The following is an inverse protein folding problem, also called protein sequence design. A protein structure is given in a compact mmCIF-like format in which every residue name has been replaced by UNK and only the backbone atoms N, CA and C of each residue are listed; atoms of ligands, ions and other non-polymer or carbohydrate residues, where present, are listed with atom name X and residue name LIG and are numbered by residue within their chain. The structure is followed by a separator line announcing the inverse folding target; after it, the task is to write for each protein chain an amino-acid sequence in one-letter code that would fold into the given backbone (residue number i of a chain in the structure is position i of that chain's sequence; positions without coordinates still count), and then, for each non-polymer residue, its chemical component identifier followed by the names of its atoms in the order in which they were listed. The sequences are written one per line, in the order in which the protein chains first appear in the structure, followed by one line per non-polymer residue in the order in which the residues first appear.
data_IF_986189643177
#
_entry.id   IF_986189643177
#
_cell.length_a   1.000
_cell.length_b   1.000
_cell.length_c   1.000
_cell.angle_alpha   90.00
_cell.angle_beta   90.00
_cell.angle_gamma   90.00
#
_symmetry.space_group_name_H-M   'P 1'
#
loop_
_entity.id
_entity.type
_entity.pdbx_description
1 polymer ?
#
# COMPACT_ATOMS: atom_id res chain seq x y z
N UNK A 1 34.70 6.55 -9.79
CA UNK A 1 35.61 6.68 -9.78
C UNK A 1 36.08 6.07 -11.11
N UNK A 2 36.92 6.58 -11.87
CA UNK A 2 37.46 6.26 -13.63
C UNK A 2 38.43 5.62 -13.67
N UNK A 3 38.84 4.46 -14.58
CA UNK A 3 39.41 3.22 -14.45
C UNK A 3 39.64 3.95 -15.79
N UNK A 4 41.40 3.75 -16.28
CA UNK A 4 41.68 3.85 -17.40
C UNK A 4 42.60 2.44 -17.73
N UNK A 5 42.56 1.77 -18.62
CA UNK A 5 43.55 0.44 -18.74
C UNK A 5 44.22 1.04 -20.24
N UNK A 6 45.64 1.07 -20.01
CA UNK A 6 46.46 0.87 -21.09
C UNK A 6 47.00 0.20 -21.39
N UNK A 7 46.83 -0.43 -22.59
CA UNK A 7 47.92 -1.49 -23.47
C UNK A 7 49.16 -1.51 -24.03
N UNK A 8 49.84 -2.20 -24.20
CA UNK A 8 51.09 -1.67 -25.20
C UNK A 8 50.90 -0.30 -26.64
N UNK A 9 52.08 0.66 -25.68
CA UNK A 9 51.48 1.23 -27.65
C UNK A 9 51.72 0.88 -28.68
N UNK A 10 51.82 -0.34 -29.17
CA UNK A 10 51.50 -0.87 -30.47
C UNK A 10 49.99 -1.57 -31.01
N UNK A 11 49.38 -1.82 -29.95
CA UNK A 11 48.80 -2.22 -30.02
C UNK A 11 46.91 -1.60 -30.05
N UNK A 12 47.71 -0.03 -29.79
CA UNK A 12 46.61 1.38 -29.73
C UNK A 12 46.76 1.77 -31.23
N UNK A 13 47.47 1.34 -32.02
CA UNK A 13 47.74 1.96 -33.10
C UNK A 13 47.42 0.69 -34.35
N UNK A 14 47.61 -0.35 -34.04
CA UNK A 14 46.94 -1.36 -34.64
C UNK A 14 46.24 -2.37 -34.90
N UNK A 15 45.65 -2.38 -33.50
CA UNK A 15 44.79 -2.86 -32.80
C UNK A 15 44.88 -4.35 -32.38
N UNK A 16 44.72 -5.05 -31.64
CA UNK A 16 45.07 -6.75 -31.48
C UNK A 16 44.07 -7.22 -30.03
N UNK A 17 44.51 -8.41 -30.36
CA UNK A 17 43.47 -9.72 -29.58
C UNK A 17 44.11 -10.38 -28.43
N UNK A 18 43.42 -9.92 -27.18
CA UNK A 18 44.25 -10.56 -26.17
C UNK A 18 43.42 -11.73 -25.80
N UNK A 19 44.05 -13.14 -24.95
CA UNK A 19 43.44 -14.06 -24.62
C UNK A 19 44.08 -14.52 -23.14
N UNK A 20 43.38 -14.87 -22.31
CA UNK A 20 43.99 -15.06 -20.52
C UNK A 20 42.49 -16.20 -20.43
N UNK A 21 43.06 -17.31 -19.68
CA UNK A 21 42.39 -17.82 -18.75
C UNK A 21 42.04 -16.76 -17.67
N UNK A 22 40.49 -17.12 -17.34
CA UNK A 22 40.18 -16.41 -15.97
C UNK A 22 40.34 -16.68 -14.64
N UNK A 23 40.64 -15.80 -13.73
CA UNK A 23 42.12 -15.93 -12.56
C UNK A 23 41.40 -17.10 -11.32
N UNK A 24 39.84 -17.39 -11.84
CA UNK A 24 38.88 -18.58 -11.18
C UNK A 24 39.05 -19.95 -11.75
N UNK A 25 39.32 -19.85 -12.66
CA UNK A 25 39.58 -21.31 -13.48
C UNK A 25 41.07 -22.02 -13.65
N UNK A 26 41.02 -23.48 -13.99
CA UNK A 26 41.94 -23.47 -14.21
C UNK A 26 42.45 -23.84 -15.54
N UNK A 27 43.42 -23.73 -16.33
CA UNK A 27 44.04 -24.27 -17.39
C UNK A 27 43.34 -25.44 -18.07
N UNK A 28 42.16 -25.36 -18.73
CA UNK A 28 41.98 -26.09 -19.54
C UNK A 28 42.38 -27.03 -20.36
N UNK A 29 41.84 -28.07 -20.95
CA UNK A 29 42.43 -28.78 -22.08
C UNK A 29 43.07 -27.81 -23.59
N UNK A 30 44.15 -28.02 -23.94
CA UNK A 30 44.20 -27.55 -25.33
C UNK A 30 42.71 -27.93 -26.47
N UNK A 31 42.30 -26.58 -27.19
CA UNK A 31 41.57 -26.73 -27.85
C UNK A 31 41.82 -26.91 -29.04
N UNK A 32 40.97 -28.05 -29.66
CA UNK A 32 40.79 -28.30 -30.77
C UNK A 32 41.28 -27.80 -32.14
N UNK A 33 41.26 -27.83 -32.82
CA UNK A 33 41.63 -27.41 -34.18
C UNK A 33 40.79 -26.59 -34.84
N UNK A 34 40.20 -25.49 -35.25
CA UNK A 34 39.36 -24.73 -36.10
C UNK A 34 38.02 -24.47 -34.75
N UNK A 35 38.70 -24.61 -33.31
CA UNK A 35 38.23 -24.09 -32.14
C UNK A 35 37.16 -22.36 -32.57
N UNK A 36 36.28 -22.36 -32.48
CA UNK A 36 35.59 -20.70 -32.41
C UNK A 36 35.04 -20.56 -30.60
N UNK A 37 35.90 -18.91 -30.69
CA UNK A 37 35.50 -18.23 -29.34
C UNK A 37 34.67 -17.06 -29.65
N UNK A 38 34.42 -16.65 -29.01
CA UNK A 38 33.64 -14.90 -28.50
C UNK A 38 35.02 -14.34 -28.41
N UNK A 39 35.01 -13.39 -29.51
CA UNK A 39 35.68 -12.06 -29.27
C UNK A 39 34.87 -11.01 -28.05
N UNK A 40 34.84 -10.88 -27.12
CA UNK A 40 34.29 -10.42 -26.34
C UNK A 40 34.99 -8.47 -26.42
N UNK A 41 34.36 -7.43 -26.28
CA UNK A 41 34.30 -5.55 -26.50
C UNK A 41 35.58 -5.12 -25.27
N UNK A 42 36.07 -6.20 -24.40
CA UNK A 42 36.72 -5.66 -23.41
C UNK A 42 37.27 -6.79 -22.70
N UNK A 43 38.12 -6.53 -21.64
CA UNK A 43 38.68 -7.02 -20.68
C UNK A 43 37.54 -7.82 -20.12
N UNK A 44 36.04 -6.64 -19.01
CA UNK A 44 35.48 -6.84 -18.51
C UNK A 44 34.66 -7.68 -18.60
N UNK A 45 34.07 -7.45 -19.70
CA UNK A 45 33.36 -8.78 -20.59
C UNK A 45 33.83 -10.10 -20.95
N UNK A 46 35.05 -10.07 -21.30
CA UNK A 46 35.58 -11.36 -21.47
C UNK A 46 35.70 -12.17 -20.18
N UNK A 47 36.27 -11.63 -19.28
CA UNK A 47 36.60 -12.41 -17.75
C UNK A 47 35.14 -12.69 -16.86
N UNK A 48 33.41 -12.15 -17.39
CA UNK A 48 32.05 -12.59 -16.51
C UNK A 48 31.80 -13.78 -16.76
N UNK A 49 31.61 -14.84 -16.14
CA UNK A 49 31.19 -15.82 -16.53
C UNK A 49 30.21 -15.91 -17.51
N UNK A 50 30.30 -17.41 -17.74
CA UNK A 50 29.34 -17.16 -19.05
C UNK A 50 28.22 -17.00 -18.83
N UNK A 51 27.12 -16.55 -19.55
CA UNK A 51 25.69 -16.15 -18.78
C UNK A 51 24.71 -17.58 -18.98
N UNK A 52 25.13 -18.62 -20.01
CA UNK A 52 23.95 -19.77 -19.80
C UNK A 52 23.14 -19.44 -20.94
N UNK A 53 22.86 -20.53 -21.24
CA UNK A 53 21.36 -20.78 -22.23
C UNK A 53 20.05 -19.38 -21.69
N UNK A 54 19.62 -18.40 -22.64
CA UNK A 54 18.43 -17.72 -22.40
C UNK A 54 17.51 -18.40 -22.12
N UNK A 55 16.89 -18.23 -20.91
CA UNK A 55 15.33 -18.54 -21.02
C UNK A 55 14.32 -17.84 -21.19
N UNK A 56 13.37 -17.24 -22.59
CA UNK A 56 12.39 -16.71 -22.98
C UNK A 56 11.68 -17.31 -22.16
N UNK A 57 11.34 -15.33 -21.77
CA UNK A 57 10.19 -15.44 -21.29
C UNK A 57 8.92 -14.42 -21.56
N UNK A 58 7.74 -14.42 -21.58
CA UNK A 58 6.54 -13.45 -21.32
C UNK A 58 6.02 -12.95 -20.12
N UNK A 59 6.08 -11.95 -20.41
CA UNK A 59 5.11 -11.21 -18.92
C UNK A 59 3.80 -10.47 -20.16
N UNK A 60 2.91 -10.60 -19.53
CA UNK A 60 1.82 -9.36 -19.73
C UNK A 60 1.43 -8.42 -19.19
N UNK A 61 1.62 -7.49 -19.45
CA UNK A 61 0.90 -5.87 -18.26
C UNK A 61 -0.29 -5.29 -18.90
N UNK A 62 -0.95 -4.91 -18.16
CA UNK A 62 -2.01 -3.89 -18.51
C UNK A 62 -2.19 -2.34 -18.04
N UNK A 63 -0.96 -2.00 -18.06
CA UNK A 63 -0.13 -0.46 -17.76
C UNK A 63 0.34 -0.04 -18.41
N UNK A 64 0.49 1.23 -18.91
CA UNK A 64 1.34 1.59 -20.10
C UNK A 64 2.57 1.51 -20.01
N UNK A 65 3.10 0.88 -21.45
CA UNK A 65 4.59 1.19 -21.66
C UNK A 65 5.25 1.81 -21.49
N UNK A 66 5.17 3.20 -21.80
CA UNK A 66 6.17 4.10 -21.74
C UNK A 66 6.93 4.48 -21.24
N UNK A 67 8.30 4.66 -21.76
CA UNK A 67 9.84 4.84 -21.11
C UNK A 67 9.85 3.18 -20.99
N UNK A 68 9.43 2.02 -21.53
CA UNK A 68 10.43 0.79 -21.96
C UNK A 68 10.93 0.57 -23.20
N UNK A 69 11.48 -0.02 -23.17
CA UNK A 69 12.27 -0.08 -24.89
C UNK A 69 12.80 -1.33 -24.82
N UNK A 70 13.16 -1.98 -26.28
CA UNK A 70 14.08 -3.11 -26.69
C UNK A 70 15.38 -2.73 -25.91
N UNK A 71 15.79 -3.71 -25.28
CA UNK A 71 17.19 -3.55 -24.68
C UNK A 71 16.87 -3.20 -23.57
N UNK A 72 15.94 -3.11 -22.61
CA UNK A 72 15.65 -2.54 -21.30
C UNK A 72 16.20 -3.80 -20.79
N UNK A 73 16.93 -3.45 -19.12
CA UNK A 73 17.41 -4.58 -18.38
C UNK A 73 15.72 -5.34 -17.30
N UNK A 74 16.35 -6.64 -17.68
CA UNK A 74 15.35 -7.81 -16.41
C UNK A 74 16.23 -7.22 -15.32
N UNK A 75 15.70 -6.93 -14.21
CA UNK A 75 16.30 -6.79 -12.81
C UNK A 75 15.84 -7.40 -12.05
N UNK A 76 16.42 -8.34 -11.29
CA UNK A 76 16.19 -9.24 -9.88
C UNK A 76 17.08 -8.48 -8.70
N UNK A 77 16.04 -7.61 -7.93
CA UNK A 77 16.91 -6.64 -6.83
C UNK A 77 18.03 -6.09 -6.71
N UNK A 78 18.18 -5.51 -8.01
CA UNK A 78 19.82 -4.34 -8.11
C UNK A 78 20.26 -5.71 -9.18
N UNK A 79 19.87 -6.92 -9.88
CA UNK A 79 21.06 -7.30 -10.12
C UNK A 79 20.38 -7.54 -11.57
N UNK A 80 21.08 -7.38 -12.75
CA UNK A 80 20.75 -7.35 -14.25
C UNK A 80 20.39 -9.12 -14.76
N UNK A 81 19.31 -9.54 -14.82
CA UNK A 81 19.57 -11.05 -15.09
C UNK A 81 19.26 -11.72 -16.57
N UNK A 82 18.68 -9.92 -17.32
CA UNK A 82 18.40 -9.91 -18.84
C UNK A 82 17.93 -8.72 -19.31
N UNK A 83 17.31 -9.21 -20.81
CA UNK A 83 16.70 -8.04 -21.77
C UNK A 83 15.70 -7.95 -21.82
N UNK A 84 15.09 -7.12 -22.00
CA UNK A 84 13.32 -7.00 -23.21
C UNK A 84 14.22 -7.46 -24.76
N UNK A 85 13.27 -8.14 -25.77
CA UNK A 85 13.67 -8.32 -26.43
C UNK A 85 12.47 -7.89 -27.53
N UNK A 86 11.12 -8.05 -26.94
CA UNK A 86 10.00 -7.91 -27.70
C UNK A 86 9.02 -6.90 -27.06
N UNK A 87 8.33 -6.36 -27.52
CA UNK A 87 6.80 -5.20 -26.88
C UNK A 87 5.86 -5.61 -28.03
N UNK A 88 5.17 -6.04 -27.65
CA UNK A 88 3.81 -6.51 -28.13
C UNK A 88 2.75 -5.60 -27.62
N UNK A 89 1.58 -5.78 -28.73
CA UNK A 89 0.12 -5.24 -28.06
C UNK A 89 -0.73 -6.44 -28.65
N UNK A 90 -1.48 -7.14 -27.77
CA UNK A 90 -2.55 -7.93 -28.07
C UNK A 90 -3.90 -7.68 -27.36
N UNK A 91 -4.99 -8.08 -28.47
CA UNK A 91 -6.51 -7.73 -28.12
C UNK A 91 -7.20 -8.35 -28.31
N UNK A 92 -7.70 -8.82 -27.11
CA UNK A 92 -8.52 -10.34 -26.24
C UNK A 92 -10.01 -9.62 -26.87
N UNK A 93 -10.60 -10.04 -27.95
CA UNK A 93 -12.04 -10.41 -28.53
C UNK A 93 -12.74 -10.67 -27.40
N UNK A 94 -12.70 -11.87 -26.21
CA UNK A 94 -13.30 -12.03 -25.71
C UNK A 94 -13.71 -10.97 -24.48
N UNK A 95 -12.85 -10.48 -23.62
CA UNK A 95 -12.80 -9.78 -22.89
C UNK A 95 -12.80 -8.14 -23.04
N UNK A 96 -12.48 -7.92 -24.43
CA UNK A 96 -12.33 -6.86 -24.85
C UNK A 96 -11.15 -5.55 -24.33
N UNK A 97 -10.31 -6.34 -24.03
CA UNK A 97 -9.00 -5.72 -23.42
C UNK A 97 -7.88 -5.93 -24.08
N UNK A 98 -7.19 -5.01 -24.13
CA UNK A 98 -5.61 -4.79 -24.51
C UNK A 98 -4.81 -5.17 -23.73
N UNK A 99 -3.97 -6.47 -23.78
CA UNK A 99 -2.67 -7.07 -22.76
C UNK A 99 -1.51 -6.37 -23.89
N UNK A 100 -0.31 -6.11 -22.81
CA UNK A 100 1.15 -5.64 -23.44
C UNK A 100 2.01 -6.60 -23.22
N UNK A 101 1.87 -7.65 -24.22
CA UNK A 101 3.00 -8.76 -24.28
C UNK A 101 4.11 -8.19 -24.16
N UNK A 102 5.12 -8.34 -23.12
CA UNK A 102 6.91 -8.30 -23.09
C UNK A 102 7.52 -9.65 -23.35
N UNK A 103 8.19 -9.31 -24.06
CA UNK A 103 9.14 -10.81 -24.14
C UNK A 103 10.34 -10.61 -23.94
N UNK A 104 11.16 -10.93 -22.74
CA UNK A 104 12.33 -11.13 -22.89
C UNK A 104 13.23 -11.90 -22.83
N UNK A 105 14.68 -12.13 -22.83
CA UNK A 105 15.97 -13.23 -22.36
C UNK A 105 16.41 -12.77 -21.11
N UNK A 106 16.25 -13.90 -20.17
CA UNK A 106 16.49 -14.25 -18.70
C UNK A 106 17.88 -14.93 -18.74
N UNK A 107 18.77 -14.99 -17.81
CA UNK A 107 20.01 -15.70 -17.55
C UNK A 107 20.13 -16.15 -16.24
N UNK A 108 19.23 -17.63 -15.96
CA UNK A 108 19.10 -17.97 -14.37
C UNK A 108 20.59 -18.28 -14.04
N UNK A 109 21.31 -18.46 -14.59
CA UNK A 109 22.50 -18.68 -14.10
C UNK A 109 23.67 -17.80 -13.41
N UNK A 110 23.11 -16.57 -13.74
CA UNK A 110 23.48 -15.22 -13.43
C UNK A 110 23.37 -14.95 -11.79
N UNK A 111 22.60 -16.10 -10.87
CA UNK A 111 21.98 -16.07 -9.73
C UNK A 111 22.88 -17.35 -8.89
N UNK A 112 23.81 -17.17 -9.60
CA UNK A 112 25.21 -18.39 -8.30
C UNK A 112 24.81 -19.10 -8.79
N UNK A 113 26.37 -19.91 -8.20
CA UNK A 113 26.31 -21.20 -8.27
C UNK A 113 25.93 -22.73 -8.28
N UNK A 114 25.17 -22.32 -6.87
CA UNK A 114 24.12 -22.91 -6.11
C UNK A 114 22.85 -22.75 -7.37
N UNK A 115 22.15 -21.96 -7.80
CA UNK A 115 21.32 -22.36 -8.35
C UNK A 115 21.70 -22.79 -9.95
N UNK A 116 22.47 -22.72 -10.56
CA UNK A 116 23.14 -23.08 -11.69
C UNK A 116 23.10 -24.78 -11.33
N UNK A 117 24.04 -25.36 -9.94
CA UNK A 117 23.75 -26.53 -10.10
C UNK A 117 22.77 -27.45 -10.06
N UNK A 118 21.76 -26.50 -9.24
CA UNK A 118 20.32 -26.80 -8.93
C UNK A 118 19.45 -27.36 -10.34
N UNK A 119 20.03 -26.16 -11.45
CA UNK A 119 19.78 -26.50 -12.81
C UNK A 119 20.08 -27.85 -13.67
N UNK A 120 20.97 -27.67 -13.90
CA UNK A 120 22.05 -28.42 -14.41
C UNK A 120 21.98 -30.04 -13.93
N UNK A 121 21.92 -30.15 -12.90
CA UNK A 121 21.55 -31.68 -12.38
C UNK A 121 20.10 -32.40 -12.97
N UNK A 122 19.31 -31.56 -13.56
CA UNK A 122 18.03 -32.33 -13.73
C UNK A 122 17.59 -31.41 -14.94
N UNK A 123 17.59 -31.11 -15.87
CA UNK A 123 17.31 -30.85 -17.64
C UNK A 123 16.19 -29.61 -17.14
N UNK A 124 15.27 -29.62 -17.94
CA UNK A 124 14.17 -29.22 -18.57
C UNK A 124 13.13 -29.15 -17.53
N UNK A 125 12.30 -30.32 -17.13
CA UNK A 125 11.29 -30.21 -16.14
C UNK A 125 11.90 -29.76 -14.63
N UNK A 126 12.94 -29.64 -14.52
CA UNK A 126 13.16 -29.69 -13.24
C UNK A 126 13.42 -28.17 -13.31
N UNK A 127 13.62 -27.12 -14.05
CA UNK A 127 13.83 -25.73 -14.35
C UNK A 127 12.33 -24.91 -14.16
N UNK A 128 11.44 -25.76 -15.06
CA UNK A 128 10.05 -25.72 -14.92
C UNK A 128 9.31 -26.05 -13.79
N UNK A 129 9.57 -26.88 -12.83
CA UNK A 129 9.07 -27.58 -11.06
C UNK A 129 10.22 -25.83 -10.49
N UNK A 130 10.75 -25.71 -10.59
CA UNK A 130 11.63 -24.29 -10.10
C UNK A 130 11.03 -23.24 -10.11
N UNK A 131 11.09 -23.06 -11.62
CA UNK A 131 9.70 -21.45 -11.98
C UNK A 131 8.45 -21.64 -11.15
N UNK A 132 7.69 -22.45 -11.47
CA UNK A 132 6.16 -22.98 -10.55
C UNK A 132 6.16 -22.40 -9.11
N UNK A 133 7.26 -23.16 -8.42
CA UNK A 133 7.80 -22.83 -7.02
C UNK A 133 8.29 -21.71 -6.65
N UNK A 134 9.14 -20.91 -7.00
CA UNK A 134 9.07 -19.08 -7.93
C UNK A 134 7.79 -18.29 -7.55
N UNK A 135 7.14 -18.83 -8.62
CA UNK A 135 5.66 -18.30 -9.14
C UNK A 135 5.05 -18.32 -7.68
N UNK A 136 4.87 -19.88 -7.54
CA UNK A 136 3.78 -19.73 -5.75
C UNK A 136 4.13 -19.03 -4.73
N UNK A 137 5.62 -18.97 -4.36
CA UNK A 137 6.37 -18.50 -3.50
C UNK A 137 6.13 -16.14 -3.87
N UNK A 138 5.59 -16.05 -5.10
CA UNK A 138 5.42 -15.02 -5.06
C UNK A 138 6.13 -14.05 -6.18
N UNK A 139 6.85 -15.00 -6.66
CA UNK A 139 7.79 -14.37 -7.89
C UNK A 139 6.54 -13.48 -8.99
N UNK A 140 6.52 -12.31 -9.34
CA UNK A 140 6.36 -11.66 -10.16
C UNK A 140 6.83 -10.78 -10.70
N UNK A 141 6.89 -10.45 -12.26
CA UNK A 141 7.71 -8.93 -12.89
C UNK A 141 6.38 -7.74 -12.72
N UNK A 142 7.12 -6.74 -12.59
CA UNK A 142 6.61 -5.22 -12.58
C UNK A 142 7.41 -4.38 -13.28
N UNK A 143 6.86 -2.86 -14.01
CA UNK A 143 7.75 -1.90 -14.67
C UNK A 143 7.87 -1.15 -13.35
N UNK A 144 9.40 -0.85 -13.45
CA UNK A 144 10.05 0.05 -12.25
C UNK A 144 10.37 1.02 -13.24
N UNK A 145 10.50 2.58 -12.63
CA UNK A 145 11.51 3.23 -13.20
C UNK A 145 12.74 3.45 -12.80
N UNK A 146 13.76 3.19 -14.03
CA UNK A 146 15.37 3.49 -13.42
C UNK A 146 15.74 4.49 -13.53
N UNK A 147 15.61 5.43 -14.59
CA UNK A 147 15.73 7.05 -14.39
C UNK A 147 14.66 8.00 -14.21
N UNK A 148 14.83 8.59 -13.21
CA UNK A 148 13.72 9.44 -13.08
C UNK A 148 13.81 10.40 -14.13
N UNK A 149 14.85 10.44 -14.74
CA UNK A 149 14.73 12.02 -15.11
C UNK A 149 14.51 12.09 -17.01
N UNK A 150 14.94 10.64 -17.12
CA UNK A 150 14.73 10.02 -18.46
C UNK A 150 13.03 9.29 -18.93
N UNK A 151 12.45 9.18 -17.64
CA UNK A 151 11.29 8.27 -16.94
C UNK A 151 11.49 6.84 -18.10
N UNK A 152 12.94 6.37 -17.97
CA UNK A 152 12.86 5.21 -18.43
C UNK A 152 12.66 3.80 -17.81
N UNK A 153 11.83 3.12 -18.37
CA UNK A 153 11.52 1.65 -17.46
C UNK A 153 12.41 0.75 -17.62
N UNK A 154 11.89 -0.11 -16.67
CA UNK A 154 13.08 -1.43 -16.51
C UNK A 154 12.07 -2.23 -15.89
N UNK A 155 12.15 -3.61 -16.34
CA UNK A 155 11.39 -5.06 -15.76
C UNK A 155 12.34 -5.51 -14.25
N UNK A 156 11.49 -5.32 -13.27
CA UNK A 156 11.74 -5.99 -12.23
C UNK A 156 11.00 -7.08 -11.88
N UNK A 157 12.17 -8.23 -11.35
CA UNK A 157 11.40 -9.34 -11.09
C UNK A 157 11.75 -9.16 -9.49
N UNK A 158 10.48 -9.52 -8.76
CA UNK A 158 10.99 -9.55 -7.18
C UNK A 158 9.89 -10.27 -6.48
N UNK A 159 9.81 -10.80 -5.47
CA UNK A 159 9.16 -11.64 -4.58
C UNK A 159 7.86 -11.13 -3.65
N UNK A 160 6.23 -10.92 -3.90
CA UNK A 160 5.23 -10.22 -3.69
C UNK A 160 4.53 -11.21 -2.81
N UNK A 161 4.53 -11.50 -1.60
CA UNK A 161 4.29 -12.20 -0.48
C UNK A 161 2.52 -12.03 -0.51
N UNK A 162 2.11 -10.92 -0.53
CA UNK A 162 0.83 -11.07 -0.74
C UNK A 162 0.03 -11.04 -2.30
N UNK A 163 0.76 -10.87 -3.24
CA UNK A 163 0.20 -11.07 -4.28
C UNK A 163 -0.66 -12.41 -4.39
N UNK A 164 -1.63 -12.27 -4.89
CA UNK A 164 -2.45 -13.10 -5.93
C UNK A 164 -1.83 -14.83 -5.83
N UNK A 165 -2.40 -15.70 -5.86
CA UNK A 165 -1.44 -16.82 -6.73
C UNK A 165 -2.24 -17.25 -7.66
N UNK A 166 -1.18 -17.57 -8.52
CA UNK A 166 -1.60 -17.60 -10.15
C UNK A 166 -0.81 -18.98 -10.21
N UNK A 167 -1.36 -20.10 -11.09
CA UNK A 167 -1.36 -21.09 -11.52
C UNK A 167 -0.65 -20.68 -12.88
N UNK A 168 0.94 -21.06 -13.43
CA UNK A 168 0.75 -21.06 -14.41
C UNK A 168 1.39 -22.03 -15.26
N UNK A 169 1.14 -22.22 -16.60
CA UNK A 169 1.41 -23.35 -17.35
C UNK A 169 2.77 -23.31 -17.78
N UNK A 170 3.93 -23.93 -17.13
CA UNK A 170 5.03 -23.87 -17.18
C UNK A 170 5.66 -24.93 -18.62
N UNK A 171 4.37 -25.66 -19.63
CA UNK A 171 4.66 -26.29 -20.94
C UNK A 171 5.17 -24.79 -22.00
N UNK A 172 4.38 -23.92 -21.92
CA UNK A 172 3.66 -23.27 -22.55
C UNK A 172 5.43 -22.18 -23.00
N UNK A 173 5.63 -22.34 -24.71
CA UNK A 173 6.68 -21.60 -24.78
C UNK A 173 6.43 -20.30 -25.66
N UNK A 174 6.57 -19.15 -25.68
CA UNK A 174 7.95 -18.78 -24.11
C UNK A 174 7.01 -18.92 -23.05
N UNK A 175 7.60 -19.11 -21.87
CA UNK A 175 7.05 -19.22 -20.87
C UNK A 175 6.70 -17.88 -20.02
N UNK A 176 5.19 -18.08 -19.52
CA UNK A 176 4.67 -16.98 -19.83
C UNK A 176 5.09 -16.79 -17.65
N UNK A 177 5.36 -15.52 -17.41
CA UNK A 177 5.34 -15.04 -16.31
C UNK A 177 4.38 -14.14 -15.44
N UNK A 178 3.95 -14.17 -14.29
CA UNK A 178 2.98 -13.17 -13.66
C UNK A 178 3.38 -12.09 -13.18
N UNK A 179 2.70 -10.92 -13.46
CA UNK A 179 2.91 -9.54 -13.32
C UNK A 179 1.93 -9.27 -12.05
N UNK A 180 2.73 -7.90 -12.07
CA UNK A 180 1.47 -6.81 -10.58
C UNK A 180 1.84 -5.44 -11.35
N UNK A 181 0.97 -4.68 -10.91
CA UNK A 181 0.53 -3.50 -11.64
C UNK A 181 1.35 -2.70 -10.53
N UNK A 182 2.60 -1.48 -10.75
CA UNK A 182 3.04 -0.59 -10.27
C UNK A 182 2.60 0.61 -9.11
N UNK A 183 2.43 0.17 -7.69
CA UNK A 183 1.55 1.22 -6.74
C UNK A 183 1.77 2.80 -6.67
N UNK A 184 2.67 3.07 -7.39
CA UNK A 184 2.82 4.26 -7.79
C UNK A 184 1.67 5.08 -8.60
N UNK A 185 1.57 3.81 -9.74
CA UNK A 185 -0.16 4.35 -10.57
C UNK A 185 -1.35 4.43 -10.16
N UNK A 186 -1.35 3.20 -8.95
CA UNK A 186 -2.15 2.81 -8.27
C UNK A 186 -2.59 4.17 -6.96
N UNK A 187 -1.79 4.19 -6.64
CA UNK A 187 -1.76 5.75 -5.58
C UNK A 187 -2.71 6.92 -6.19
N UNK A 188 -2.18 7.11 -7.62
CA UNK A 188 -2.75 8.39 -8.06
C UNK A 188 -3.78 8.80 -8.50
N UNK A 189 -4.51 7.32 -9.13
CA UNK A 189 -5.66 6.78 -8.86
C UNK A 189 -6.90 7.25 -7.69
N UNK A 190 -6.19 6.36 -6.88
CA UNK A 190 -7.03 6.61 -5.71
C UNK A 190 -7.16 8.23 -5.15
N UNK A 191 -6.13 8.54 -4.95
CA UNK A 191 -6.01 10.31 -4.46
C UNK A 191 -7.15 10.67 -5.59
N UNK A 192 -7.35 10.06 -6.69
CA UNK A 192 -8.20 11.16 -7.56
C UNK A 192 -9.71 10.65 -7.55
N UNK A 193 -10.01 9.67 -6.85
CA UNK A 193 -11.22 9.11 -6.38
C UNK A 193 -11.58 9.57 -5.11
N UNK A 194 -10.04 9.64 -4.31
CA UNK A 194 -10.93 10.49 -2.97
C UNK A 194 -11.48 11.55 -3.18
N UNK A 195 -10.58 12.59 -4.17
CA UNK A 195 -10.91 13.74 -4.35
C UNK A 195 -12.24 13.78 -4.71
N UNK A 196 -12.72 13.16 -5.69
CA UNK A 196 -14.03 12.86 -6.37
C UNK A 196 -15.22 12.75 -5.18
N UNK A 197 -14.65 11.82 -4.19
CA UNK A 197 -15.47 11.39 -3.16
C UNK A 197 -15.72 12.68 -2.01
N UNK A 198 -14.33 13.41 -2.30
CA UNK A 198 -15.13 14.59 -0.98
C UNK A 198 -15.79 15.90 -1.59
N UNK A 199 -15.32 15.72 -3.06
CA UNK A 199 -16.36 16.77 -3.80
C UNK A 199 -17.97 16.31 -3.70
N UNK A 200 -18.63 14.96 -3.54
CA UNK A 200 -19.49 14.80 -3.31
C UNK A 200 -20.17 14.92 -2.10
N UNK A 201 -19.60 15.52 -0.94
CA UNK A 201 -20.06 15.37 0.11
C UNK A 201 -20.89 16.90 0.46
N UNK A 202 -21.91 16.84 0.86
CA UNK A 202 -22.86 18.00 0.89
C UNK A 202 -22.88 18.82 1.74
N UNK A 203 -22.03 19.45 1.96
CA UNK A 203 -21.38 20.68 2.96
C UNK A 203 -21.93 21.65 3.22
N UNK A 204 -23.11 22.01 1.57
CA UNK A 204 -24.43 22.68 2.11
C UNK A 204 -25.61 22.03 2.84
N UNK A 205 -25.70 20.85 2.49
CA UNK A 205 -26.80 20.34 3.69
C UNK A 205 -26.83 20.42 5.06
N UNK A 206 -25.19 19.65 5.30
CA UNK A 206 -24.22 19.94 6.65
C UNK A 206 -24.44 21.27 7.45
N UNK A 207 -24.12 22.23 6.61
CA UNK A 207 -24.38 23.76 7.06
C UNK A 207 -25.86 24.27 7.34
N UNK A 208 -26.68 23.74 6.40
CA UNK A 208 -28.15 24.31 6.46
C UNK A 208 -28.54 23.47 7.48
N UNK A 209 -28.83 21.80 7.59
CA UNK A 209 -29.13 21.51 9.14
C UNK A 209 -28.53 22.19 10.49
N UNK A 210 -27.37 22.11 10.34
CA UNK A 210 -27.01 22.88 11.48
C UNK A 210 -27.58 24.03 11.82
N UNK A 211 -27.74 25.16 11.01
CA UNK A 211 -28.58 26.66 11.39
C UNK A 211 -29.91 25.89 11.34
N UNK A 212 -30.69 25.53 11.23
CA UNK A 212 -31.96 25.02 11.24
C UNK A 212 -32.00 23.94 12.89
N UNK A 213 -31.26 23.43 13.31
CA UNK A 213 -30.96 22.72 14.88
C UNK A 213 -30.37 24.57 15.55
N UNK A 214 -29.86 25.31 15.07
CA UNK A 214 -28.84 26.40 16.08
C UNK A 214 -30.42 26.86 15.57
N UNK A 215 -30.90 27.12 15.05
CA UNK A 215 -31.81 27.84 15.26
C UNK A 215 -33.83 27.32 15.79
N UNK A 216 -33.65 26.36 15.48
CA UNK A 216 -34.59 25.38 16.70
C UNK A 216 -33.90 25.58 18.16
N UNK A 217 -32.70 25.43 18.63
CA UNK A 217 -31.94 25.78 19.41
C UNK A 217 -32.95 26.62 20.24
N UNK A 218 -32.25 28.19 19.56
CA UNK A 218 -32.98 29.40 19.89
C UNK A 218 -34.38 29.71 19.88
N UNK A 219 -35.20 29.33 19.44
CA UNK A 219 -36.42 28.93 19.43
C UNK A 219 -36.57 27.96 20.83
N UNK A 220 -36.58 27.40 21.16
CA UNK A 220 -36.68 26.62 22.51
C UNK A 220 -36.34 27.39 23.39
N UNK A 221 -34.70 28.06 23.47
CA UNK A 221 -34.51 29.07 25.18
C UNK A 221 -35.67 30.20 24.71
N UNK A 222 -35.83 30.73 23.75
CA UNK A 222 -36.54 31.68 23.89
C UNK A 222 -38.29 31.08 24.50
N UNK A 223 -38.92 30.13 23.76
CA UNK A 223 -40.05 29.72 24.61
C UNK A 223 -39.87 29.40 26.18
N UNK A 224 -38.62 28.60 26.67
CA UNK A 224 -38.61 28.66 27.61
C UNK A 224 -38.26 29.43 28.54
N UNK A 225 -37.89 31.09 28.07
CA UNK A 225 -37.87 31.97 28.62
C UNK A 225 -38.89 32.85 28.86
N UNK A 226 -39.79 32.34 28.16
CA UNK A 226 -41.16 33.01 28.12
C UNK A 226 -42.21 32.58 28.69
N UNK A 227 -42.21 31.09 28.50
CA UNK A 227 -43.86 30.73 29.17
C UNK A 227 -43.50 29.58 30.44
N UNK A 228 -41.82 29.35 30.74
CA UNK A 228 -41.98 28.48 32.20
C UNK A 228 -41.56 28.79 33.24
N UNK A 229 -41.60 30.42 33.07
CA UNK A 229 -41.71 31.44 34.71
C UNK A 229 -42.05 31.07 35.59
N UNK A 230 -43.61 31.53 34.98
CA UNK A 230 -44.76 31.04 36.44
C UNK A 230 -45.41 29.52 36.43
N UNK A 231 -45.50 28.79 35.50
CA UNK A 231 -45.56 27.54 35.73
C UNK A 231 -44.82 26.50 36.58
N UNK A 232 -43.56 26.69 36.67
CA UNK A 232 -42.45 26.34 37.15
C UNK A 232 -42.28 26.95 38.93
N UNK A 233 -42.67 28.41 38.83
CA UNK A 233 -42.69 28.71 40.08
C UNK A 233 -43.82 27.85 40.79
N UNK A 234 -45.15 27.96 40.17
CA UNK A 234 -46.48 27.20 40.77
C UNK A 234 -45.80 25.98 41.25
N UNK A 235 -45.70 25.14 40.17
CA UNK A 235 -45.21 23.83 40.69
C UNK A 235 -44.36 23.31 41.76
N UNK A 236 -43.27 24.33 41.72
CA UNK A 236 -42.34 24.48 42.78
C UNK A 236 -43.18 24.79 44.02
N UNK A 237 -44.32 25.58 44.21
CA UNK A 237 -44.99 25.97 45.52
C UNK A 237 -45.87 24.64 45.80
N UNK A 238 -46.49 24.31 44.66
CA UNK A 238 -47.10 23.09 45.09
C UNK A 238 -46.40 21.58 45.84
N UNK A 239 -45.07 21.84 45.10
CA UNK A 239 -44.25 20.45 45.24
C UNK A 239 -43.53 21.26 46.99
N UNK A 240 -43.48 21.97 47.32
CA UNK A 240 -43.03 22.30 48.59
C UNK A 240 -44.16 22.21 49.56
N UNK A 241 -45.37 22.46 48.94
CA UNK A 241 -46.73 22.52 50.17
C UNK A 241 -46.78 20.58 50.01
N UNK A 242 -46.57 20.01 49.30
CA UNK A 242 -46.73 18.54 49.46
C UNK A 242 -45.99 18.02 50.50
N UNK A 243 -44.48 18.46 50.31
CA UNK A 243 -43.42 17.98 50.84
C UNK A 243 -43.92 18.58 52.88
N UNK A 244 -44.29 19.98 52.61
CA UNK A 244 -44.62 20.51 54.22
C UNK A 244 -45.91 19.19 54.85
N UNK A 245 -47.01 18.67 53.80
CA UNK A 245 -48.05 18.40 54.54
C UNK A 245 -47.48 16.32 54.68
N UNK A 246 -46.28 16.30 53.78
CA UNK A 246 -45.74 14.48 53.76
C UNK A 246 -45.18 14.72 55.14
N UNK A 247 -44.40 16.09 55.82
CA UNK A 247 -43.31 15.82 56.77
C UNK A 247 -44.15 15.89 57.97
N UNK A 248 -45.45 16.75 57.71
CA UNK A 248 -46.31 16.66 59.35
C UNK A 248 -46.49 14.95 59.51
N UNK A 249 -47.34 14.46 58.51
CA UNK A 249 -47.59 12.90 58.47
C UNK A 249 -47.12 12.19 58.82
N UNK A 250 -45.51 12.49 58.47
CA UNK A 250 -44.95 11.77 59.05
C UNK A 250 -44.29 11.68 60.32
N UNK A 251 -44.92 12.86 61.19
CA UNK A 251 -44.46 12.91 62.46
C UNK A 251 -45.42 11.81 63.52
N UNK A 252 -46.28 10.99 62.89
CA UNK A 252 -47.27 10.46 63.52
C UNK A 252 -46.42 9.00 63.27
N UNK A 253 -45.89 8.64 64.50
CA UNK A 253 -45.50 7.13 64.62
C UNK A 253 -45.84 6.01 63.63
N UNK A 254 -44.77 6.08 63.22
CA UNK A 254 -44.44 4.18 62.20
C UNK A 254 -42.71 4.18 61.86
N UNK A 255 -42.33 3.07 61.90
CA UNK A 255 -40.89 2.88 61.88
C UNK A 255 -40.49 2.86 60.40
N UNK A 256 -41.11 2.77 59.52
CA UNK A 256 -40.90 2.85 58.19
C UNK A 256 -40.38 4.74 57.47
N UNK A 257 -39.73 4.99 58.12
CA UNK A 257 -39.15 6.17 58.27
C UNK A 257 -37.34 6.52 57.72
N UNK A 258 -36.63 5.66 57.96
CA UNK A 258 -35.28 5.72 57.65
C UNK A 258 -35.35 5.50 56.21
N UNK A 259 -35.66 4.79 55.60
CA UNK A 259 -35.41 4.21 53.60
C UNK A 259 -35.97 5.84 52.99
N UNK A 260 -36.70 6.64 53.26
CA UNK A 260 -37.96 7.92 52.81
C UNK A 260 -36.76 8.80 52.61
N UNK A 261 -36.52 9.18 54.38
CA UNK A 261 -35.55 10.04 54.49
C UNK A 261 -34.05 10.37 53.81
N UNK A 262 -33.20 8.69 52.91
CA UNK A 262 -32.41 8.76 52.87
C UNK A 262 -32.73 8.65 50.88
N UNK A 263 -33.79 8.83 50.56
CA UNK A 263 -34.53 9.15 49.23
C UNK A 263 -34.65 10.04 48.80
N UNK A 264 -35.05 11.19 49.86
CA UNK A 264 -35.30 12.58 49.77
C UNK A 264 -34.22 12.75 49.81
N UNK A 265 -33.07 12.77 51.25
CA UNK A 265 -31.50 13.82 50.28
C UNK A 265 -30.94 13.08 49.17
N UNK A 266 -31.15 11.98 49.11
CA UNK A 266 -30.19 11.83 47.50
C UNK A 266 -31.21 12.67 46.32
N UNK A 267 -32.34 12.72 46.13
CA UNK A 267 -32.60 13.31 45.39
C UNK A 267 -32.87 14.99 45.41
N UNK A 268 -32.71 15.76 46.55
CA UNK A 268 -32.06 16.94 46.93
C UNK A 268 -30.81 17.08 46.30
N UNK A 269 -29.77 15.98 46.13
CA UNK A 269 -28.25 16.11 45.59
C UNK A 269 -28.18 16.44 44.62
N UNK A 270 -29.02 15.32 43.61
CA UNK A 270 -29.39 14.99 42.38
C UNK A 270 -30.35 16.47 41.71
N UNK A 271 -30.45 16.94 42.03
CA UNK A 271 -31.37 18.46 42.09
C UNK A 271 -30.48 19.30 42.25
N UNK A 272 -29.53 19.23 42.93
CA UNK A 272 -28.18 20.32 43.31
C UNK A 272 -27.28 20.16 42.10
N UNK A 273 -26.98 18.90 41.59
CA UNK A 273 -26.37 18.28 40.39
C UNK A 273 -26.65 19.09 39.24
N UNK A 274 -28.04 18.86 38.93
CA UNK A 274 -28.54 19.10 37.68
C UNK A 274 -28.63 20.89 38.13
N UNK A 275 -29.05 21.76 38.49
CA UNK A 275 -28.25 23.46 38.73
C UNK A 275 -26.93 23.64 38.30
N UNK A 276 -26.12 22.76 39.19
CA UNK A 276 -24.75 23.10 38.49
C UNK A 276 -23.99 22.86 37.62
N UNK A 277 -24.97 21.76 36.58
CA UNK A 277 -24.82 21.38 35.32
C UNK A 277 -25.21 22.36 34.39
N UNK A 278 -26.55 22.81 34.95
CA UNK A 278 -27.24 24.07 33.99
C UNK A 278 -26.35 25.58 33.71
N UNK A 279 -26.35 25.61 35.49
CA UNK A 279 -25.37 26.80 35.68
C UNK A 279 -24.35 26.53 34.75
N UNK A 280 -23.25 25.88 34.53
CA UNK A 280 -22.04 25.30 34.26
C UNK A 280 -22.19 25.18 32.34
N UNK A 281 -23.59 25.38 31.77
CA UNK A 281 -24.08 24.92 29.87
C UNK A 281 -24.13 26.02 30.07
N UNK A 282 -25.14 27.14 30.72
CA UNK A 282 -24.93 28.52 30.55
C UNK A 282 -23.66 29.26 30.72
N UNK A 283 -22.84 29.02 31.50
CA UNK A 283 -21.20 30.06 31.18
C UNK A 283 -20.57 29.44 29.85
N UNK A 284 -20.89 28.03 29.85
CA UNK A 284 -19.96 27.56 28.79
C UNK A 284 -20.49 26.59 27.21
N UNK A 285 -21.39 26.94 26.68
CA UNK A 285 -22.25 26.53 25.67
C UNK A 285 -21.00 25.56 24.59
N UNK A 286 -19.49 26.33 24.47
CA UNK A 286 -19.00 25.52 23.28
C UNK A 286 -18.76 23.67 24.12
N UNK A 287 -19.04 23.65 25.36
CA UNK A 287 -18.85 21.97 25.92
C UNK A 287 -19.30 21.42 25.39
N UNK A 288 -20.72 21.16 24.90
CA UNK A 288 -21.91 20.47 23.91
C UNK A 288 -20.48 20.00 22.85
N UNK A 289 -19.83 20.76 21.94
CA UNK A 289 -19.34 20.25 20.98
C UNK A 289 -17.76 19.77 20.82
N UNK A 290 -16.89 20.23 22.01
CA UNK A 290 -15.72 20.26 22.27
C UNK A 290 -15.29 19.11 23.56
N UNK A 291 -16.43 18.70 23.98
CA UNK A 291 -16.63 17.83 25.02
C UNK A 291 -15.83 18.78 26.52
N UNK A 292 -16.03 17.99 28.07
CA UNK A 292 -15.74 18.53 28.75
C UNK A 292 -13.75 18.67 28.72
N UNK A 293 -13.24 19.66 28.50
CA UNK A 293 -11.56 19.67 29.02
C UNK A 293 -10.84 19.16 30.08
N UNK A 294 -10.90 17.54 29.71
CA UNK A 294 -10.36 16.38 31.20
C UNK A 294 -9.56 17.13 32.34
N UNK A 295 -9.28 16.84 33.45
CA UNK A 295 -8.47 17.95 34.09
C UNK A 295 -7.07 16.19 34.10
N UNK A 296 -6.24 16.88 33.17
CA UNK A 296 -4.71 15.95 33.02
C UNK A 296 -4.63 16.36 34.02
N UNK A 297 -4.43 14.76 34.60
CA UNK A 297 -3.76 14.61 35.60
C UNK A 297 -2.53 13.74 35.67
#
# INVERSE_FOLDING_TARGET
GLKLNTQSLATVILGGIAFQTPPNQTTGATAPGNTTFRLAADQADAMRDPDGPPLQVVMDFNQSLRGLAVGAPVDFRGIVLGEVTNIGIDYDPKTKNFTMPVTMSIFPERLGRRFRESIESKGEPARREIVERLVARGLRGQLRTGNLLTSQLYVALDFFPKAPAVKIDAARVPLELPTVANELEELQVQVADIAKKLDKVPFEQIGKNLNSTLANADRLFKQLDSQVMPEARDTLSAAKQTFSAAEATLQQDSPMQSDVRGALKELTRTLQSLNALSDYLERHPESLLKGKPGDQK
#
